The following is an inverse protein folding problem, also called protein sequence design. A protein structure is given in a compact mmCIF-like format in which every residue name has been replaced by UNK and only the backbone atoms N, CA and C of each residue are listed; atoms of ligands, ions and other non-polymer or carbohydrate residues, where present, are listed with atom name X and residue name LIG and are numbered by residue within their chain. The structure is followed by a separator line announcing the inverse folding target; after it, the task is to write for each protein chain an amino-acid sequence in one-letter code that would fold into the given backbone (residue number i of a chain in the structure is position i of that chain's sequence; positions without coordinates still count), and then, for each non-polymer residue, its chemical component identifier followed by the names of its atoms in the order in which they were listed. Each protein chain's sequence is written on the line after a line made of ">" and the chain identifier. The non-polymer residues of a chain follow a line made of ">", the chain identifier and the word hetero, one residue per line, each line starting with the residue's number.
data_IF_308597403320
#
_entry.id   IF_308597403320
#
_cell.length_a   1.000
_cell.length_b   1.000
_cell.length_c   1.000
_cell.angle_alpha   90.00
_cell.angle_beta   90.00
_cell.angle_gamma   90.00
#
_symmetry.space_group_name_H-M   'P 1'
#
loop_
_entity.id
_entity.type
_entity.pdbx_description
1 polymer ?
#
# COMPACT_ATOMS: atom_id res chain seq x y z
N UNK A 1 96.54 -1.98 0.58
CA UNK A 1 96.20 -1.07 1.83
C UNK A 1 95.47 0.30 1.02
N UNK A 2 94.42 0.72 1.16
CA UNK A 2 94.01 1.82 0.33
C UNK A 2 93.66 1.61 -1.42
N UNK A 3 92.37 0.76 -1.91
CA UNK A 3 90.94 1.93 -1.42
C UNK A 3 91.00 2.81 -1.85
N UNK A 4 89.75 3.34 -2.94
CA UNK A 4 89.54 4.68 -2.98
C UNK A 4 88.80 4.17 -4.58
N UNK A 5 87.81 3.72 -4.79
CA UNK A 5 86.16 4.45 -4.88
C UNK A 5 85.94 5.95 -5.71
N UNK A 6 85.24 5.03 -7.23
CA UNK A 6 85.29 5.95 -8.52
C UNK A 6 83.48 5.40 -8.75
N UNK A 7 82.69 6.55 -7.89
CA UNK A 7 81.22 5.95 -8.79
C UNK A 7 80.57 6.29 -9.47
N UNK A 8 79.75 5.15 -10.08
CA UNK A 8 78.71 5.52 -11.53
C UNK A 8 77.57 5.14 -10.46
N UNK A 9 76.20 5.66 -10.43
CA UNK A 9 75.12 5.38 -10.03
C UNK A 9 74.20 4.45 -10.83
N UNK A 10 74.52 3.14 -10.67
CA UNK A 10 73.02 2.41 -11.76
C UNK A 10 71.69 2.58 -11.10
N UNK A 11 71.25 2.62 -12.28
CA UNK A 11 69.63 3.08 -12.30
C UNK A 11 68.95 1.93 -11.00
N UNK A 12 68.50 2.67 -9.95
CA UNK A 12 67.25 2.33 -9.74
C UNK A 12 65.98 2.79 -9.87
N UNK A 13 65.44 2.13 -10.56
CA UNK A 13 63.76 1.93 -10.75
C UNK A 13 62.84 1.52 -9.43
N UNK A 14 62.93 2.53 -8.67
CA UNK A 14 62.04 1.72 -7.63
C UNK A 14 60.93 2.60 -6.48
N UNK A 15 59.63 2.15 -7.55
CA UNK A 15 58.60 2.97 -7.07
C UNK A 15 58.45 3.77 -5.56
N UNK A 16 57.74 4.82 -6.51
CA UNK A 16 56.77 5.68 -5.22
C UNK A 16 55.15 6.15 -6.22
N UNK A 17 54.34 4.90 -5.68
CA UNK A 17 53.50 4.51 -5.98
C UNK A 17 52.84 5.45 -4.93
N UNK A 18 52.35 6.46 -4.93
CA UNK A 18 51.60 7.01 -3.79
C UNK A 18 50.27 6.33 -3.39
N UNK A 19 50.22 5.74 -2.38
CA UNK A 19 49.01 5.45 -1.33
C UNK A 19 47.80 6.57 -1.61
N UNK A 20 47.24 6.60 -3.20
CA UNK A 20 45.90 7.47 -2.83
C UNK A 20 44.82 6.57 -2.23
N UNK A 21 44.14 6.52 -1.12
CA UNK A 21 43.80 6.31 -0.69
C UNK A 21 41.72 5.82 -2.10
N UNK A 22 41.98 4.66 -2.73
CA UNK A 22 40.93 5.03 -3.45
C UNK A 22 39.58 5.03 -2.36
N UNK A 23 38.97 5.79 -1.85
CA UNK A 23 37.85 5.81 -1.31
C UNK A 23 36.73 6.16 -2.77
N UNK A 24 36.85 4.47 -2.87
CA UNK A 24 35.29 4.53 -3.58
C UNK A 24 34.43 5.35 -4.25
N UNK A 25 35.03 5.42 -5.91
CA UNK A 25 34.45 6.17 -6.35
C UNK A 25 33.25 5.58 -6.75
N UNK A 26 32.60 4.29 -6.36
CA UNK A 26 31.55 3.34 -6.63
C UNK A 26 30.55 3.84 -5.13
N UNK A 27 31.29 3.99 -4.15
CA UNK A 27 29.82 4.65 -2.91
C UNK A 27 29.42 5.54 -2.88
N UNK A 28 30.09 6.55 -3.51
CA UNK A 28 29.29 7.72 -3.62
C UNK A 28 28.00 7.93 -4.68
N UNK A 29 28.21 7.01 -6.05
CA UNK A 29 26.67 6.86 -6.64
C UNK A 29 25.50 6.23 -5.96
N UNK A 30 25.93 5.01 -5.29
CA UNK A 30 24.94 4.47 -4.42
C UNK A 30 24.54 5.14 -2.90
N UNK A 31 25.37 6.25 -2.37
CA UNK A 31 24.49 7.06 -1.04
C UNK A 31 23.55 8.21 -1.68
N UNK A 32 24.34 8.85 -2.82
CA UNK A 32 22.76 9.90 -3.38
C UNK A 32 22.18 9.46 -3.86
N UNK A 33 22.13 7.90 -4.94
CA UNK A 33 21.06 7.58 -5.35
C UNK A 33 20.24 6.91 -3.74
N UNK A 34 20.24 6.66 -2.79
CA UNK A 34 19.90 6.10 -1.69
C UNK A 34 18.95 7.66 -1.28
N UNK A 35 19.71 8.62 -1.61
CA UNK A 35 19.33 9.91 -0.77
C UNK A 35 17.83 10.55 -1.48
N UNK A 36 18.58 10.40 -3.02
CA UNK A 36 16.59 10.88 -3.56
C UNK A 36 15.77 9.78 -3.74
N UNK A 37 15.77 8.42 -3.18
CA UNK A 37 14.93 7.49 -3.07
C UNK A 37 14.31 7.83 -1.65
N UNK A 38 15.16 8.35 -0.61
CA UNK A 38 14.90 8.58 0.30
C UNK A 38 13.70 10.05 0.47
N UNK A 39 14.30 10.47 -0.46
CA UNK A 39 13.01 11.59 -0.16
C UNK A 39 11.99 11.70 -1.07
N UNK A 40 12.13 11.04 -2.43
CA UNK A 40 11.07 10.53 -2.81
C UNK A 40 9.82 9.74 -2.00
N UNK A 41 10.45 8.60 -0.94
CA UNK A 41 9.69 7.82 -0.14
C UNK A 41 9.04 8.66 0.49
N UNK A 42 9.81 9.81 1.58
CA UNK A 42 9.05 10.89 2.12
C UNK A 42 8.12 11.50 1.69
N UNK A 43 7.97 12.31 0.49
CA UNK A 43 7.05 12.82 -0.14
C UNK A 43 5.94 12.15 -0.31
N UNK A 44 5.97 11.01 -1.03
CA UNK A 44 4.63 9.94 -0.91
C UNK A 44 3.99 9.52 -0.29
N UNK A 45 4.98 9.09 1.23
CA UNK A 45 4.20 9.47 2.24
C UNK A 45 3.05 10.34 3.26
N UNK A 46 3.85 11.48 2.67
CA UNK A 46 3.10 12.97 3.51
C UNK A 46 1.61 12.54 2.97
N UNK A 47 1.89 12.85 1.33
CA UNK A 47 0.56 12.89 0.39
C UNK A 47 -0.10 11.74 1.01
N UNK A 48 0.23 10.64 1.54
CA UNK A 48 -0.69 9.38 1.67
C UNK A 48 -1.44 9.95 2.66
N UNK A 49 -0.50 10.36 3.40
CA UNK A 49 -1.39 10.48 5.05
C UNK A 49 -2.11 11.75 4.97
N UNK A 50 -2.01 12.86 4.15
CA UNK A 50 -3.00 13.71 3.74
C UNK A 50 -4.35 13.10 3.23
N UNK A 51 -4.06 12.27 2.26
CA UNK A 51 -4.94 11.82 1.13
C UNK A 51 -6.12 10.53 2.37
N UNK A 52 -4.93 10.14 3.40
CA UNK A 52 -6.12 9.30 4.08
C UNK A 52 -6.51 10.33 4.67
N UNK A 53 -6.27 11.12 6.03
CA UNK A 53 -7.25 11.97 7.03
C UNK A 53 -8.64 12.54 5.58
N UNK A 54 -8.26 13.02 4.32
CA UNK A 54 -9.22 13.52 3.30
C UNK A 54 -10.13 12.50 3.70
N UNK A 55 -10.06 11.35 3.27
CA UNK A 55 -10.73 10.22 2.64
C UNK A 55 -11.59 10.03 4.40
N UNK A 56 -11.28 9.50 5.52
CA UNK A 56 -11.68 9.65 6.36
C UNK A 56 -12.56 10.27 6.52
N UNK A 57 -11.89 12.15 6.67
CA UNK A 57 -13.20 13.26 7.00
C UNK A 57 -14.36 12.47 6.02
N UNK A 58 -14.01 12.95 4.44
CA UNK A 58 -14.98 13.00 3.76
C UNK A 58 -16.13 11.62 4.80
N UNK A 59 -15.42 10.70 4.46
CA UNK A 59 -16.39 9.22 5.02
C UNK A 59 -17.48 9.91 6.22
N UNK A 60 -16.75 9.96 6.91
CA UNK A 60 -17.31 10.50 8.64
C UNK A 60 -18.43 11.55 8.34
N UNK A 61 -18.32 12.34 7.63
CA UNK A 61 -19.46 13.31 6.94
C UNK A 61 -20.21 12.67 6.05
N UNK A 62 -20.08 11.97 5.31
CA UNK A 62 -21.09 10.67 4.35
C UNK A 62 -21.66 10.06 5.69
N UNK A 63 -21.03 9.55 6.59
CA UNK A 63 -21.89 8.47 7.41
C UNK A 63 -22.78 9.08 8.43
N UNK A 64 -22.71 10.38 8.88
CA UNK A 64 -23.94 11.61 9.55
C UNK A 64 -25.20 11.37 8.52
N UNK A 65 -24.43 11.48 7.32
CA UNK A 65 -26.05 11.50 6.46
C UNK A 65 -26.60 10.54 6.31
N UNK A 66 -25.88 9.24 6.07
CA UNK A 66 -26.37 7.77 5.74
C UNK A 66 -27.10 7.79 6.93
N UNK A 67 -26.60 7.50 8.06
CA UNK A 67 -27.13 7.39 9.61
C UNK A 67 -27.38 8.29 10.46
N UNK A 68 -28.64 8.86 10.39
CA UNK A 68 -28.52 9.87 10.96
C UNK A 68 -29.44 9.56 12.58
N UNK A 69 -28.53 9.23 13.19
CA UNK A 69 -28.86 8.40 14.70
C UNK A 69 -27.77 8.44 15.40
N UNK A 70 -27.96 8.12 17.02
CA UNK A 70 -26.78 8.17 17.68
C UNK A 70 -25.84 7.14 17.34
N UNK A 71 -26.07 6.32 16.73
CA UNK A 71 -25.27 4.79 16.34
C UNK A 71 -24.24 5.09 15.46
N UNK A 72 -24.79 5.76 14.76
CA UNK A 72 -22.88 6.82 14.16
C UNK A 72 -21.47 6.94 14.94
N UNK A 73 -21.71 7.39 16.05
CA UNK A 73 -20.72 7.75 17.16
C UNK A 73 -20.08 6.25 16.80
N UNK A 74 -20.05 4.80 16.94
CA UNK A 74 -19.57 3.74 16.69
C UNK A 74 -18.78 3.12 15.66
N UNK A 75 -19.36 4.13 14.61
CA UNK A 75 -18.18 3.88 13.21
C UNK A 75 -17.80 5.27 12.87
N UNK A 76 -17.92 6.54 14.03
CA UNK A 76 -16.84 7.33 14.12
C UNK A 76 -15.61 7.07 14.93
N UNK A 77 -15.89 6.49 16.28
CA UNK A 77 -14.95 5.68 17.15
C UNK A 77 -14.05 4.50 16.04
N UNK A 78 -14.52 3.84 15.03
CA UNK A 78 -13.59 3.37 14.30
C UNK A 78 -12.75 3.90 13.51
N UNK A 79 -13.19 5.38 12.71
CA UNK A 79 -12.55 5.71 11.66
C UNK A 79 -11.40 6.57 12.43
N UNK A 80 -11.82 6.87 14.04
CA UNK A 80 -11.28 7.97 14.93
C UNK A 80 -9.74 6.98 14.87
N UNK A 81 -10.07 5.48 15.33
CA UNK A 81 -8.84 4.43 15.59
C UNK A 81 -8.30 3.92 14.37
N UNK A 82 -8.63 4.11 13.17
CA UNK A 82 -8.17 4.27 11.67
C UNK A 82 -7.38 5.51 11.49
N UNK A 83 -7.80 6.72 11.96
CA UNK A 83 -7.03 7.58 11.67
C UNK A 83 -5.57 8.00 13.10
N UNK A 84 -6.08 7.63 14.09
CA UNK A 84 -5.25 7.43 14.81
C UNK A 84 -3.93 5.92 14.49
N UNK A 85 -4.03 5.15 14.18
CA UNK A 85 -3.21 3.54 13.58
C UNK A 85 -2.27 4.48 12.44
N UNK A 86 -3.39 5.12 11.47
CA UNK A 86 -2.41 6.06 10.33
C UNK A 86 -1.64 7.10 11.15
N UNK A 87 -2.23 7.76 12.08
CA UNK A 87 -1.15 8.94 12.79
C UNK A 87 0.26 7.69 13.38
N UNK A 88 0.20 6.83 13.75
CA UNK A 88 1.23 5.92 14.36
C UNK A 88 1.88 5.45 13.13
N UNK A 89 1.54 5.10 11.85
CA UNK A 89 2.40 4.31 11.04
C UNK A 89 3.48 6.05 10.44
N UNK A 90 2.77 6.76 10.25
CA UNK A 90 3.64 8.23 9.93
C UNK A 90 4.69 8.25 10.80
N UNK A 91 4.27 7.69 12.35
CA UNK A 91 5.45 8.05 13.91
C UNK A 91 6.80 6.93 13.16
N UNK A 92 5.73 6.18 13.31
CA UNK A 92 6.90 4.50 13.19
C UNK A 92 7.85 4.09 11.84
N UNK A 93 7.19 4.88 10.64
CA UNK A 93 8.07 4.73 9.41
C UNK A 93 9.23 5.76 9.25
N UNK A 94 10.31 4.40 9.22
CA UNK A 94 11.38 5.29 9.34
C UNK A 94 12.14 4.44 8.00
N UNK A 95 13.18 4.90 7.02
CA UNK A 95 13.57 4.72 6.28
C UNK A 95 13.93 2.90 5.75
N UNK A 96 13.47 2.38 5.68
CA UNK A 96 13.22 0.57 5.62
C UNK A 96 12.16 -0.16 6.04
N UNK A 97 11.59 -1.13 5.95
CA UNK A 97 10.77 -1.68 5.81
C UNK A 97 10.84 -2.37 7.63
N UNK A 98 10.31 -1.59 8.38
CA UNK A 98 10.19 -2.49 9.81
C UNK A 98 9.13 -3.23 10.21
N UNK A 99 9.08 -4.20 10.80
CA UNK A 99 8.32 -5.12 11.22
C UNK A 99 7.10 -4.96 11.95
N UNK A 100 6.90 -3.56 12.78
CA UNK A 100 6.50 -2.54 13.27
C UNK A 100 4.95 -1.70 11.87
N UNK A 101 5.47 -1.33 11.25
CA UNK A 101 4.75 -0.90 10.01
C UNK A 101 3.88 -1.87 9.40
N UNK A 102 4.66 -3.28 9.24
CA UNK A 102 3.65 -4.52 8.39
C UNK A 102 2.68 -4.52 9.62
N UNK A 103 2.75 -4.76 10.65
CA UNK A 103 1.74 -4.69 12.18
C UNK A 103 0.95 -3.62 12.20
N UNK A 104 1.20 -2.35 11.95
CA UNK A 104 0.12 -1.61 12.32
C UNK A 104 -0.77 -1.26 10.73
N UNK A 105 -0.47 -1.71 9.64
CA UNK A 105 -0.87 -1.79 8.42
C UNK A 105 -1.78 -3.00 8.27
N UNK A 106 -1.40 -4.19 9.39
CA UNK A 106 -2.12 -5.01 9.79
C UNK A 106 -3.41 -5.08 10.54
N UNK A 107 -2.98 -3.93 11.77
CA UNK A 107 -3.73 -3.81 12.45
C UNK A 107 -5.18 -2.74 11.81
N UNK A 108 -4.99 -1.85 10.86
CA UNK A 108 -5.79 -1.11 10.00
C UNK A 108 -6.76 -1.97 9.36
N UNK A 109 -6.62 -2.90 8.90
CA UNK A 109 -7.10 -4.05 8.30
C UNK A 109 -7.80 -4.57 9.23
N UNK A 110 -7.44 -4.95 10.56
CA UNK A 110 -8.16 -5.83 11.91
C UNK A 110 -9.22 -5.32 12.14
N UNK A 111 -8.93 -3.80 12.42
CA UNK A 111 -10.03 -2.78 12.85
C UNK A 111 -10.87 -2.47 11.90
N UNK A 112 -10.92 -2.41 10.19
CA UNK A 112 -11.72 -1.97 9.04
C UNK A 112 -12.69 -3.04 9.44
N UNK A 113 -12.09 -4.71 9.39
CA UNK A 113 -12.96 -5.81 9.89
C UNK A 113 -13.58 -5.58 10.47
N UNK A 114 -13.07 -5.58 12.05
CA UNK A 114 -13.85 -5.71 12.57
C UNK A 114 -15.16 -5.37 13.05
N UNK A 115 -14.47 -3.57 12.51
CA UNK A 115 -15.78 -2.36 12.55
C UNK A 115 -16.56 -2.88 11.91
N UNK A 116 -16.51 -3.41 10.40
CA UNK A 116 -17.50 -4.03 9.99
C UNK A 116 -18.46 -5.35 9.56
N UNK A 117 -17.85 -6.32 10.81
CA UNK A 117 -18.24 -7.33 10.79
C UNK A 117 -18.91 -7.48 12.11
N UNK A 118 -18.16 -6.89 13.41
CA UNK A 118 -19.22 -6.54 14.72
C UNK A 118 -20.39 -6.13 14.78
N UNK A 119 -21.68 -6.43 15.38
CA UNK A 119 -22.73 -5.41 15.36
C UNK A 119 -22.64 -4.12 15.98
N UNK A 120 -23.27 -3.20 15.70
CA UNK A 120 -23.07 -1.97 16.28
C UNK A 120 -23.82 -2.19 17.77
N UNK A 121 -23.27 -1.77 19.04
CA UNK A 121 -23.18 -2.29 20.25
C UNK A 121 -24.16 -0.75 20.59
N UNK A 122 -24.48 0.01 19.80
CA UNK A 122 -24.99 1.60 20.31
C UNK A 122 -26.96 1.40 19.32
N UNK A 123 -26.75 0.48 18.39
CA UNK A 123 -27.86 -0.10 18.07
C UNK A 123 -29.09 -0.43 18.17
N UNK A 124 -30.07 -0.33 18.44
CA UNK A 124 -31.66 -0.33 19.22
C UNK A 124 -32.02 -1.96 19.01
N UNK A 125 -31.84 -1.72 17.36
CA UNK A 125 -32.26 -2.94 16.46
C UNK A 125 -31.08 -4.00 16.36
N UNK A 126 -31.31 -4.87 16.46
CA UNK A 126 -30.53 -5.91 16.23
C UNK A 126 -30.71 -7.00 14.51
N UNK A 127 -30.21 -6.02 13.61
CA UNK A 127 -30.38 -6.93 12.31
C UNK A 127 -29.75 -8.36 12.55
N UNK A 128 -29.81 -9.54 12.18
CA UNK A 128 -29.53 -10.59 12.48
C UNK A 128 -28.34 -10.27 11.65
N UNK A 129 -27.01 -11.39 12.16
CA UNK A 129 -25.86 -11.01 12.23
C UNK A 129 -25.56 -11.47 10.80
N UNK A 130 -26.21 -12.23 10.16
CA UNK A 130 -25.91 -12.79 8.82
C UNK A 130 -26.09 -10.79 7.36
N UNK A 131 -27.28 -10.67 7.81
CA UNK A 131 -27.70 -9.68 7.54
C UNK A 131 -26.66 -8.46 7.62
N UNK A 132 -26.42 -8.07 8.56
CA UNK A 132 -25.24 -7.05 8.94
C UNK A 132 -24.20 -7.46 8.52
N UNK A 133 -23.68 -8.42 8.12
CA UNK A 133 -22.18 -8.79 7.10
C UNK A 133 -22.14 -8.89 5.69
N UNK A 134 -23.74 -8.81 5.15
CA UNK A 134 -24.04 -8.65 4.01
C UNK A 134 -24.40 -7.14 3.42
N UNK A 135 -24.10 -6.19 4.33
CA UNK A 135 -24.71 -4.87 3.85
C UNK A 135 -23.74 -3.56 3.10
N UNK A 136 -22.80 -4.39 2.17
CA UNK A 136 -22.49 -3.98 1.39
C UNK A 136 -21.02 -2.98 1.62
N UNK A 137 -20.91 -3.42 2.76
CA UNK A 137 -19.79 -2.52 3.47
C UNK A 137 -17.82 -2.69 3.19
N UNK A 138 -17.96 -4.12 2.65
CA UNK A 138 -16.35 -4.07 1.69
C UNK A 138 -15.72 -3.37 1.27
N UNK A 139 -16.72 -2.36 0.08
CA UNK A 139 -16.04 -1.44 -0.50
C UNK A 139 -15.08 -0.68 0.53
N UNK A 140 -14.69 -0.44 1.57
CA UNK A 140 -14.09 0.23 1.85
C UNK A 140 -12.68 -0.16 2.06
N UNK A 141 -12.73 -0.85 1.92
CA UNK A 141 -11.44 -1.32 1.89
C UNK A 141 -10.28 -1.01 0.59
N UNK A 142 -11.42 -0.57 -0.36
CA UNK A 142 -10.74 -0.45 -1.56
C UNK A 142 -9.92 1.27 -1.15
N UNK A 143 -10.28 1.89 -0.11
CA UNK A 143 -9.63 2.89 0.28
C UNK A 143 -8.35 3.14 0.83
N UNK A 144 -8.75 1.74 1.96
CA UNK A 144 -7.12 1.51 2.27
C UNK A 144 -6.12 1.14 1.34
N UNK A 145 -6.60 -0.14 0.51
CA UNK A 145 -5.83 -0.20 -0.90
C UNK A 145 -5.02 0.76 -1.99
N UNK A 146 -6.51 1.46 -1.99
CA UNK A 146 -5.75 2.74 -2.91
C UNK A 146 -4.54 4.09 -1.84
N UNK A 147 -4.83 4.31 -0.39
CA UNK A 147 -3.93 5.05 -0.14
C UNK A 147 -2.75 4.50 0.34
N UNK A 148 -2.42 2.78 0.34
CA UNK A 148 -1.45 2.15 0.47
C UNK A 148 -0.49 2.22 -0.76
N UNK A 149 -1.24 2.21 -2.18
CA UNK A 149 -0.29 2.85 -3.52
C UNK A 149 0.42 3.61 -3.55
N UNK A 150 0.53 4.89 -2.52
CA UNK A 150 1.03 5.97 -2.79
C UNK A 150 1.51 6.13 -1.16
N UNK A 151 1.69 5.50 -0.37
CA UNK A 151 2.43 5.25 1.03
C UNK A 151 3.52 4.16 0.76
N UNK A 152 3.16 2.59 -0.27
CA UNK A 152 4.30 1.38 0.26
C UNK A 152 4.21 0.84 -1.01
N UNK A 153 5.43 -0.04 -1.21
CA UNK A 153 5.82 -0.46 -1.83
C UNK A 153 4.94 -1.97 -2.42
N UNK A 154 4.98 -2.11 -4.16
CA UNK A 154 4.53 -2.74 -4.68
C UNK A 154 3.90 -4.70 -3.82
N UNK A 155 4.92 -4.68 -3.03
CA UNK A 155 4.83 -5.83 -2.45
C UNK A 155 3.90 -5.93 -1.12
N UNK A 156 3.82 -4.73 -0.58
CA UNK A 156 3.04 -4.30 0.55
C UNK A 156 1.41 -4.44 -0.17
N UNK A 157 1.79 -3.74 -1.35
CA UNK A 157 0.19 -3.67 -1.36
C UNK A 157 -0.47 -4.52 -1.85
N UNK A 158 0.04 -5.88 -2.59
CA UNK A 158 0.30 -7.30 -2.68
C UNK A 158 -0.17 -7.69 -1.27
N UNK A 159 0.22 -7.39 -0.59
CA UNK A 159 0.53 -8.04 1.29
C UNK A 159 -1.25 -7.69 2.01
N UNK A 160 -0.93 -6.21 1.72
CA UNK A 160 -2.36 -5.65 1.98
C UNK A 160 -3.89 -6.22 1.17
N UNK A 161 -3.58 -6.70 -0.37
CA UNK A 161 -4.74 -7.41 -1.04
C UNK A 161 -4.76 -8.69 -0.36
N UNK A 162 -3.34 -9.56 -0.48
CA UNK A 162 -3.92 -10.66 0.21
C UNK A 162 -3.95 -11.15 1.97
N UNK A 163 -3.92 -10.01 2.89
CA UNK A 163 -4.57 -10.25 4.18
C UNK A 163 -5.97 -9.82 3.99
N UNK A 164 -6.29 -8.79 3.41
CA UNK A 164 -7.82 -8.53 3.42
C UNK A 164 -8.71 -9.45 2.79
N UNK A 165 -7.89 -10.38 1.80
CA UNK A 165 -8.93 -11.20 1.57
C UNK A 165 -8.75 -12.07 2.34
N UNK A 166 -7.89 -12.81 2.96
CA UNK A 166 -7.84 -14.03 4.48
C UNK A 166 -8.87 -13.10 4.84
N UNK A 167 -8.55 -12.38 5.99
CA UNK A 167 -9.79 -11.92 6.72
C UNK A 167 -10.62 -11.33 6.66
N UNK A 168 -11.00 -11.04 5.58
CA UNK A 168 -12.67 -11.10 4.53
C UNK A 168 -13.33 -12.67 5.01
N UNK A 169 -12.29 -13.44 4.56
CA UNK A 169 -12.81 -15.04 4.11
C UNK A 169 -12.71 -15.56 5.99
N UNK A 170 -11.59 -15.46 6.34
CA UNK A 170 -12.46 -15.48 8.13
C UNK A 170 -13.44 -15.41 8.85
N UNK A 171 -13.42 -14.30 7.73
CA UNK A 171 -15.06 -13.28 9.10
C UNK A 171 -15.88 -13.90 8.26
N UNK A 172 -16.49 -14.07 6.77
CA UNK A 172 -16.96 -14.74 6.51
C UNK A 172 -17.39 -16.54 7.06
N UNK A 173 -16.24 -17.34 7.27
CA UNK A 173 -16.36 -18.47 7.66
C UNK A 173 -16.84 -18.60 9.22
N UNK A 174 -16.37 -17.27 10.68
CA UNK A 174 -16.69 -17.02 11.44
C UNK A 174 -18.13 -16.28 11.86
N UNK A 175 -19.06 -15.54 10.83
CA UNK A 175 -20.42 -15.58 10.76
C UNK A 175 -20.66 -16.31 10.36
N UNK A 176 -20.54 -17.42 9.45
CA UNK A 176 -21.45 -18.56 9.19
C UNK A 176 -21.82 -19.69 10.14
N UNK A 177 -20.44 -19.79 10.88
CA UNK A 177 -20.43 -20.48 11.98
C UNK A 177 -20.78 -19.81 13.34
N UNK A 178 -20.85 -19.07 13.55
CA UNK A 178 -21.44 -18.76 15.00
C UNK A 178 -22.37 -17.89 14.93
N UNK A 179 -23.18 -17.36 13.52
CA UNK A 179 -23.82 -16.30 13.53
C UNK A 179 -25.58 -17.31 13.86
N UNK A 180 -26.52 -16.81 15.11
CA UNK A 180 -27.73 -17.44 15.32
C UNK A 180 -28.74 -17.29 14.13
N UNK A 181 -29.13 -18.72 14.03
CA UNK A 181 -30.29 -18.50 12.96
C UNK A 181 -31.66 -18.57 13.42
N UNK A 182 -32.32 -17.71 12.66
CA UNK A 182 -33.57 -17.34 13.38
C UNK A 182 -34.76 -17.73 12.32
N UNK A 183 -35.17 -18.91 12.32
CA UNK A 183 -35.90 -19.91 11.10
C UNK A 183 -37.60 -18.90 10.89
N UNK A 184 -38.24 -18.23 12.55
CA UNK A 184 -39.02 -17.13 12.52
C UNK A 184 -39.18 -16.16 10.95
N UNK A 185 -37.97 -15.73 11.27
CA UNK A 185 -37.30 -14.79 9.75
C UNK A 185 -37.73 -15.07 8.43
N UNK A 186 -36.68 -16.23 8.71
CA UNK A 186 -37.05 -17.08 7.09
C UNK A 186 -38.36 -17.51 6.89
N UNK A 187 -38.97 -18.27 7.41
CA UNK A 187 -40.22 -18.33 7.30
C UNK A 187 -41.37 -17.76 7.12
N UNK A 188 -41.36 -16.01 7.74
CA UNK A 188 -42.13 -14.86 7.24
C UNK A 188 -41.87 -14.39 5.83
N UNK A 189 -40.34 -14.35 5.48
CA UNK A 189 -39.67 -13.66 4.02
C UNK A 189 -40.52 -15.01 3.18
N UNK A 190 -40.21 -15.86 3.27
CA UNK A 190 -41.22 -17.73 2.76
C UNK A 190 -42.97 -17.26 2.22
N UNK A 191 -43.46 -16.95 3.49
CA UNK A 191 -44.99 -16.46 3.23
C UNK A 191 -45.29 -15.19 2.56
N UNK A 192 -44.56 -14.17 2.93
CA UNK A 192 -44.45 -13.07 2.35
C UNK A 192 -44.41 -12.92 0.75
N UNK A 193 -43.21 -14.08 0.40
CA UNK A 193 -42.80 -14.10 -0.97
C UNK A 193 -43.59 -14.92 -1.49
N UNK A 194 -44.56 -15.78 -0.79
CA UNK A 194 -45.09 -17.17 -1.52
C UNK A 194 -45.67 -17.18 -2.95
N UNK A 195 -45.14 -18.22 -3.95
CA UNK A 195 -45.32 -17.80 -5.14
C UNK A 195 -44.48 -17.30 -6.41
N UNK A 196 -43.32 -16.37 -5.53
CA UNK A 196 -42.73 -15.60 -6.44
C UNK A 196 -41.22 -17.06 -6.57
N UNK A 197 -40.38 -16.47 -7.33
CA UNK A 197 -38.64 -17.10 -7.91
C UNK A 197 -38.60 -17.50 -6.43
N UNK A 198 -37.96 -19.07 -5.96
CA UNK A 198 -36.62 -19.32 -5.16
C UNK A 198 -35.51 -18.95 -5.35
N UNK A 199 -35.09 -17.99 -6.09
CA UNK A 199 -34.03 -17.47 -5.86
C UNK A 199 -34.10 -16.06 -5.21
N UNK A 200 -35.35 -15.41 -5.63
CA UNK A 200 -35.55 -13.95 -4.70
C UNK A 200 -35.99 -13.85 -3.53
N UNK A 201 -36.56 -15.31 -3.07
CA UNK A 201 -37.02 -16.10 -1.68
C UNK A 201 -35.63 -16.37 -0.91
N UNK A 202 -34.77 -16.88 -1.86
CA UNK A 202 -33.56 -17.39 -1.08
C UNK A 202 -32.31 -15.68 -1.01
N UNK A 203 -32.41 -14.76 -1.68
CA UNK A 203 -31.79 -13.58 -2.06
C UNK A 203 -32.25 -13.31 -0.56
N UNK A 204 -33.45 -12.62 -0.25
CA UNK A 204 -34.08 -12.25 0.96
C UNK A 204 -34.32 -12.77 2.27
N UNK A 205 -33.37 -13.78 2.04
CA UNK A 205 -33.52 -14.59 3.36
C UNK A 205 -32.67 -13.98 4.39
N UNK A 206 -32.96 -13.68 5.46
CA UNK A 206 -32.49 -13.10 7.17
C UNK A 206 -30.85 -13.48 7.38
N UNK A 207 -30.88 -15.35 6.92
CA UNK A 207 -29.76 -15.48 7.65
C UNK A 207 -28.74 -15.78 6.72
N UNK A 208 -28.77 -15.62 5.43
CA UNK A 208 -28.57 -15.73 4.18
C UNK A 208 -26.82 -14.51 4.29
N UNK A 209 -25.54 -15.33 4.39
CA UNK A 209 -24.50 -14.55 4.05
C UNK A 209 -24.11 -14.08 2.87
N UNK A 210 -24.96 -14.53 2.09
CA UNK A 210 -24.61 -14.44 0.53
C UNK A 210 -23.18 -14.90 0.17
N UNK A 211 -22.74 -15.69 -0.05
CA UNK A 211 -21.46 -16.55 -0.18
C UNK A 211 -21.23 -16.39 -1.34
N UNK A 212 -21.60 -16.52 -2.35
CA UNK A 212 -21.40 -15.75 -3.57
C UNK A 212 -20.66 -14.12 -4.19
N UNK A 213 -21.37 -13.52 -3.49
CA UNK A 213 -21.39 -11.79 -3.43
C UNK A 213 -19.46 -12.28 -2.43
N UNK A 214 -20.14 -12.41 -1.76
CA UNK A 214 -18.90 -12.72 -0.63
C UNK A 214 -17.08 -12.77 -1.59
N UNK A 215 -17.30 -13.80 -2.19
CA UNK A 215 -16.43 -14.24 -2.86
C UNK A 215 -16.17 -13.49 -4.02
N UNK A 216 -17.23 -13.15 -4.79
CA UNK A 216 -16.49 -12.00 -5.87
C UNK A 216 -16.04 -10.84 -5.35
N UNK A 217 -16.25 -10.48 -3.83
CA UNK A 217 -15.49 -9.14 -3.67
C UNK A 217 -14.06 -9.79 -3.29
N UNK A 218 -13.74 -10.62 -3.17
CA UNK A 218 -12.94 -11.18 -2.82
C UNK A 218 -11.71 -11.31 -4.10
N UNK A 219 -12.51 -11.45 -5.11
CA UNK A 219 -11.72 -11.50 -6.68
C UNK A 219 -11.53 -10.44 -7.02
N UNK A 220 -12.34 -9.82 -7.35
CA UNK A 220 -12.10 -8.57 -7.73
C UNK A 220 -11.12 -7.58 -6.82
N UNK A 221 -11.55 -7.90 -5.57
CA UNK A 221 -10.42 -6.86 -5.06
C UNK A 221 -8.92 -6.99 -4.88
N UNK A 222 -9.02 -8.88 -5.31
CA UNK A 222 -7.73 -9.18 -5.45
C UNK A 222 -7.12 -8.64 -6.95
N UNK A 223 -7.56 -8.85 -7.90
CA UNK A 223 -7.16 -8.16 -9.31
C UNK A 223 -7.38 -6.66 -9.12
N UNK A 224 -8.16 -6.05 -8.68
CA UNK A 224 -7.66 -4.59 -8.52
C UNK A 224 -6.16 -4.43 -7.50
N UNK A 225 -5.97 -5.31 -6.36
CA UNK A 225 -4.99 -4.69 -5.81
C UNK A 225 -3.58 -5.36 -6.48
N UNK A 226 -3.63 -6.66 -7.19
CA UNK A 226 -2.79 -6.84 -8.28
C UNK A 226 -2.11 -6.05 -9.15
N UNK A 227 -2.95 -5.40 -9.75
CA UNK A 227 -3.00 -3.94 -10.55
C UNK A 227 -2.28 -2.91 -10.18
N UNK A 228 -3.06 -2.50 -9.58
CA UNK A 228 -2.36 -1.50 -8.44
C UNK A 228 -1.13 -1.74 -8.03
N UNK A 229 -0.82 -2.92 -7.44
CA UNK A 229 0.45 -2.82 -7.46
C UNK A 229 1.80 -3.21 -8.25
N UNK A 230 1.14 -4.02 -9.73
CA UNK A 230 1.80 -4.03 -11.01
C UNK A 230 1.99 -2.34 -11.29
N UNK A 231 1.08 -1.65 -11.50
CA UNK A 231 1.07 -0.21 -11.62
C UNK A 231 2.03 0.56 -11.21
N UNK A 232 1.96 0.56 -9.87
CA UNK A 232 3.07 0.85 -8.74
C UNK A 232 4.34 0.46 -8.99
N UNK A 233 4.71 -0.67 -8.97
CA UNK A 233 6.29 -1.06 -9.52
C UNK A 233 6.99 -0.64 -10.97
N UNK A 234 6.10 -0.75 -12.17
CA UNK A 234 6.52 -0.10 -13.24
C UNK A 234 6.35 1.36 -12.80
N UNK A 235 5.56 1.94 -12.29
CA UNK A 235 5.80 3.43 -11.63
C UNK A 235 7.35 3.72 -11.45
N UNK A 236 7.48 2.75 -10.06
CA UNK A 236 9.18 3.02 -9.59
C UNK A 236 10.11 2.58 -10.35
N UNK A 237 9.76 1.57 -11.60
CA UNK A 237 10.86 1.44 -12.47
C UNK A 237 11.12 2.29 -13.70
N UNK A 238 10.38 3.19 -13.76
CA UNK A 238 10.64 3.89 -15.03
C UNK A 238 11.24 5.72 -13.83
N UNK A 239 10.88 5.81 -12.52
CA UNK A 239 11.23 6.54 -12.18
C UNK A 239 12.25 6.54 -11.52
N UNK A 240 13.16 5.12 -11.65
CA UNK A 240 14.62 5.19 -11.44
C UNK A 240 15.70 5.33 -12.58
N UNK A 241 15.31 4.89 -13.78
CA UNK A 241 15.46 5.08 -15.23
C UNK A 241 16.03 6.16 -15.31
N UNK A 242 14.82 7.05 -15.20
CA UNK A 242 14.74 8.86 -15.61
C UNK A 242 15.51 9.41 -14.97
N UNK A 243 15.57 8.94 -13.48
CA UNK A 243 16.57 9.45 -12.84
C UNK A 243 18.52 9.42 -13.26
N UNK A 244 18.68 7.74 -13.23
CA UNK A 244 19.66 7.42 -14.26
C UNK A 244 20.10 8.32 -15.31
N UNK A 245 19.05 8.93 -16.20
CA UNK A 245 19.56 9.31 -17.33
C UNK A 245 19.43 10.91 -17.57
N UNK A 246 18.87 11.21 -16.41
CA UNK A 246 18.61 12.74 -15.93
C UNK A 246 20.52 13.18 -15.54
N UNK A 247 20.92 12.02 -14.39
CA UNK A 247 21.80 11.87 -13.61
C UNK A 247 23.49 11.87 -15.21
N UNK A 248 23.48 10.98 -16.31
CA UNK A 248 24.11 10.60 -17.55
C UNK A 248 24.08 11.83 -18.18
N UNK A 249 23.38 12.45 -18.18
CA UNK A 249 23.31 14.00 -18.94
C UNK A 249 23.85 15.04 -18.68
N UNK A 250 23.62 15.02 -17.07
CA UNK A 250 24.28 15.97 -16.32
C UNK A 250 25.89 15.67 -15.87
N UNK A 251 26.11 14.79 -15.98
CA UNK A 251 27.49 14.50 -15.85
C UNK A 251 28.42 14.39 -17.46
N UNK A 252 27.83 13.98 -18.48
CA UNK A 252 28.14 14.07 -19.58
C UNK A 252 28.28 15.94 -20.11
N UNK A 253 27.48 16.75 -19.50
CA UNK A 253 27.37 18.06 -19.74
C UNK A 253 28.35 18.83 -18.89
N UNK A 254 29.40 18.28 -17.97
CA UNK A 254 30.48 18.76 -17.13
C UNK A 254 31.73 18.52 -18.25
N UNK A 255 31.54 17.39 -19.64
CA UNK A 255 32.75 17.14 -20.26
C UNK A 255 32.44 17.93 -21.54
N UNK A 256 31.01 17.48 -21.80
CA UNK A 256 31.02 18.11 -23.29
C UNK A 256 30.10 19.41 -23.13
N UNK A 257 30.66 20.05 -24.52
CA UNK A 257 29.99 21.25 -24.75
C UNK A 257 28.44 21.38 -25.10
N UNK A 258 27.93 22.34 -25.02
CA UNK A 258 26.33 21.91 -24.84
C UNK A 258 26.34 21.99 -26.11
N UNK A 259 26.67 22.66 -27.16
CA UNK A 259 26.84 22.89 -28.55
C UNK A 259 27.54 21.27 -29.24
N UNK A 260 27.80 20.46 -28.73
CA UNK A 260 28.39 18.86 -29.14
C UNK A 260 27.74 18.28 -28.85
N UNK A 261 26.58 18.48 -27.71
CA UNK A 261 25.63 17.33 -27.49
C UNK A 261 24.81 17.59 -28.25
N UNK A 262 23.93 18.88 -28.74
CA UNK A 262 23.13 19.00 -29.43
C UNK A 262 23.40 18.46 -31.08
N UNK A 263 24.49 18.70 -31.49
CA UNK A 263 24.77 18.05 -32.73
C UNK A 263 24.82 16.43 -32.93
N UNK A 264 25.32 15.99 -31.89
CA UNK A 264 25.16 14.31 -31.76
C UNK A 264 23.62 13.84 -31.23
N UNK A 265 23.06 14.60 -30.65
CA UNK A 265 21.20 14.27 -30.60
C UNK A 265 20.53 14.70 -31.73
N UNK A 266 21.15 15.18 -32.43
CA UNK A 266 20.49 15.47 -34.07
C UNK A 266 21.00 14.51 -35.31
N UNK A 267 21.95 13.69 -35.11
CA UNK A 267 22.52 12.53 -35.83
C UNK A 267 22.12 10.78 -35.61
N UNK A 268 21.40 11.03 -33.96
CA UNK A 268 20.85 9.87 -33.54
C UNK A 268 19.37 9.46 -33.87
N UNK A 269 18.72 10.47 -34.87
CA UNK A 269 17.56 9.66 -35.54
C UNK A 269 17.59 9.28 -36.60
N UNK A 270 17.58 7.81 -36.77
CA UNK A 270 17.67 6.97 -37.86
C UNK A 270 16.50 7.57 -39.17
N UNK A 271 16.87 7.32 -40.30
CA UNK A 271 16.76 7.73 -41.34
C UNK A 271 15.56 6.45 -41.91
#
# INVERSE_FOLDING_TARGET
>A
MSDSEGGHPDRQVRRMSGLVPHASSAEMPAKYTQAVLRRHKREGMELAVRARWLALAVIAVFMVFVIPHWQVLFYHGILALLALNGWLIRRVGRVGQSRAELTLIFADLAILTLGIVLPNPLADDSLPLAMHYRYGNFIYFFVLLAAGTLAFSWRTVIAIGTWTAAMWILAMTAVWWLAPIYPDLTLAVQRAFAGASPDLVAALDPNSIEMRIRIQEVVVFLIVAVTLAFSSRRFDQLLVENAALERARANLSRYFSPNVVEDLSRNDEPL
#
